data_IF_475158182321
#
_entry.id   IF_475158182321
#
_cell.length_a   1.000
_cell.length_b   1.000
_cell.length_c   1.000
_cell.angle_alpha   90.00
_cell.angle_beta   90.00
_cell.angle_gamma   90.00
#
_symmetry.space_group_name_H-M   'P 1'
#
loop_
_entity.id
_entity.type
_entity.pdbx_description
1 polymer ?
#
# COMPACT_ATOMS: atom_id res chain seq x y z
N UNK A 1 -2.54 23.32 30.85
CA UNK A 1 -1.72 22.25 29.91
C UNK A 1 -2.17 21.18 29.41
N UNK A 2 -2.17 20.70 27.99
CA UNK A 2 -2.96 19.86 28.13
C UNK A 2 -2.63 18.63 28.46
N UNK A 3 -4.17 17.85 28.93
CA UNK A 3 -3.93 16.12 29.59
C UNK A 3 -4.45 15.04 28.26
N UNK A 4 -4.02 15.44 26.86
CA UNK A 4 -4.40 14.66 26.09
C UNK A 4 -3.49 13.64 25.11
N UNK A 5 -3.61 12.64 25.42
CA UNK A 5 -2.31 11.75 24.26
C UNK A 5 -2.90 11.94 22.87
N UNK A 6 -1.96 12.34 21.85
CA UNK A 6 -2.39 12.28 20.74
C UNK A 6 -1.44 11.07 20.16
N UNK A 7 -2.56 10.04 18.89
CA UNK A 7 -1.45 9.25 18.00
C UNK A 7 -2.02 9.79 16.77
N UNK A 8 -1.18 9.74 15.59
CA UNK A 8 -0.84 9.96 14.53
C UNK A 8 -0.74 9.18 13.38
N UNK A 9 -1.63 8.47 12.87
CA UNK A 9 -1.64 7.12 12.13
C UNK A 9 -2.71 6.01 12.81
N UNK A 10 -3.65 5.56 11.83
CA UNK A 10 -4.24 4.89 12.50
C UNK A 10 -4.35 2.76 12.25
N UNK A 11 -3.59 2.68 11.83
CA UNK A 11 -2.38 1.48 11.34
C UNK A 11 -2.40 0.79 12.28
N UNK A 12 -1.85 -0.13 12.49
CA UNK A 12 -1.62 -1.74 13.03
C UNK A 12 -0.73 -0.92 14.90
N UNK A 13 0.28 -0.14 14.32
CA UNK A 13 1.39 0.20 15.28
C UNK A 13 0.68 1.48 16.43
N UNK A 14 -0.53 2.24 15.73
CA UNK A 14 -1.71 3.13 16.41
C UNK A 14 -2.33 2.46 17.15
N UNK A 15 -3.27 1.63 16.20
CA UNK A 15 -4.17 0.77 17.13
C UNK A 15 -3.28 -0.36 18.46
N UNK A 16 -2.16 -0.52 18.39
CA UNK A 16 -1.27 -1.65 19.55
C UNK A 16 -0.90 -0.48 20.49
N UNK A 17 -0.69 1.29 19.89
CA UNK A 17 -0.34 2.51 21.25
C UNK A 17 -1.66 2.21 21.99
N UNK A 18 -3.08 2.28 21.17
CA UNK A 18 -4.03 2.67 22.03
C UNK A 18 -4.74 1.80 23.04
N UNK A 19 -4.56 0.77 22.76
CA UNK A 19 -4.93 -0.60 23.54
C UNK A 19 -3.80 -0.47 24.53
N UNK A 20 -2.22 -0.08 24.49
CA UNK A 20 -1.27 -0.38 25.53
C UNK A 20 -1.71 1.10 26.42
N UNK A 21 -1.95 2.04 25.74
CA UNK A 21 -2.28 3.08 26.74
C UNK A 21 -3.58 2.69 27.32
N UNK A 22 -4.60 2.36 27.28
CA UNK A 22 -5.76 1.96 27.96
C UNK A 22 -5.83 0.74 29.35
N UNK A 23 -4.39 0.12 28.82
CA UNK A 23 -4.41 -1.02 30.55
C UNK A 23 -3.50 -0.12 31.01
N UNK A 24 -2.99 0.92 31.19
CA UNK A 24 -2.23 1.90 32.02
C UNK A 24 -2.71 2.65 32.32
N UNK A 25 -3.91 3.82 31.77
CA UNK A 25 -4.71 4.87 31.40
C UNK A 25 -5.82 4.45 30.97
N UNK A 26 -6.95 4.64 31.73
CA UNK A 26 -8.34 4.57 30.89
C UNK A 26 -9.22 5.23 31.21
N UNK A 27 -8.41 6.73 31.54
CA UNK A 27 -9.20 8.13 32.02
C UNK A 27 -8.90 9.18 31.16
N UNK A 28 -7.35 9.61 30.90
CA UNK A 28 -7.10 10.49 29.89
C UNK A 28 -7.69 10.27 28.29
N UNK A 29 -8.13 11.38 27.57
CA UNK A 29 -8.55 11.55 26.75
C UNK A 29 -7.37 10.93 25.78
N UNK A 30 -7.79 10.29 24.81
CA UNK A 30 -6.96 10.13 23.45
C UNK A 30 -7.44 10.27 22.12
N UNK A 31 -6.82 11.26 21.51
CA UNK A 31 -7.35 11.16 20.00
C UNK A 31 -6.40 10.64 19.03
N UNK A 32 -6.73 10.10 18.47
CA UNK A 32 -6.22 9.00 17.19
C UNK A 32 -6.67 10.13 15.56
N UNK A 33 -5.78 10.36 14.83
CA UNK A 33 -6.03 10.75 13.22
C UNK A 33 -5.70 9.53 12.26
N UNK A 34 -6.03 9.78 11.38
CA UNK A 34 -6.28 8.91 10.27
C UNK A 34 -6.58 9.60 8.70
N UNK A 35 -6.07 9.75 8.12
CA UNK A 35 -5.60 10.25 6.87
C UNK A 35 -6.76 9.17 5.61
N UNK A 36 -7.30 8.10 6.39
CA UNK A 36 -7.91 6.97 4.96
C UNK A 36 -9.71 7.17 5.99
N UNK A 37 -10.44 7.13 5.01
CA UNK A 37 -11.96 7.04 4.87
C UNK A 37 -12.28 5.58 5.84
N UNK A 38 -11.72 4.86 5.61
CA UNK A 38 -12.29 3.21 6.08
C UNK A 38 -11.65 3.06 7.52
N UNK A 39 -12.16 2.42 8.11
CA UNK A 39 -11.70 2.10 9.75
C UNK A 39 -10.65 1.66 9.87
N UNK A 40 -9.86 1.42 10.55
CA UNK A 40 -8.39 0.62 10.66
C UNK A 40 -8.62 -0.49 10.13
N UNK A 41 -7.88 -0.84 9.53
CA UNK A 41 -7.70 -2.47 8.90
C UNK A 41 -6.50 -3.16 8.89
N UNK A 42 -6.90 -4.50 8.26
CA UNK A 42 -5.46 -5.35 8.58
C UNK A 42 -4.91 -5.10 7.26
N UNK A 43 -4.14 -4.50 6.77
CA UNK A 43 -3.15 -4.11 5.54
C UNK A 43 -2.57 -4.91 4.48
N UNK A 44 -2.02 -6.03 5.42
CA UNK A 44 -1.52 -7.28 4.73
C UNK A 44 -2.49 -7.89 3.41
N UNK A 45 -3.66 -7.54 4.53
CA UNK A 45 -5.13 -8.32 3.39
C UNK A 45 -5.65 -7.55 1.89
N UNK A 46 -4.84 -6.26 1.35
CA UNK A 46 -4.63 -6.18 0.37
C UNK A 46 -4.29 -6.61 -0.57
N UNK A 47 -3.41 -7.23 -0.25
CA UNK A 47 -2.64 -8.39 -1.59
C UNK A 47 -2.98 -9.88 -1.06
N UNK A 48 -3.54 -10.12 -0.11
CA UNK A 48 -3.64 -11.83 0.66
C UNK A 48 -5.14 -12.01 0.26
N UNK A 49 -5.99 -11.00 -0.09
CA UNK A 49 -7.58 -11.19 -0.47
C UNK A 49 -7.68 -10.94 -2.14
N UNK A 50 -8.51 -11.88 -2.80
CA UNK A 50 -8.87 -11.43 -3.96
C UNK A 50 -9.21 -9.81 -3.82
N UNK A 51 -8.26 -9.31 -5.58
CA UNK A 51 -8.65 -7.44 -4.99
C UNK A 51 -10.30 -7.77 -5.66
N UNK A 52 -10.53 -7.99 -6.28
CA UNK A 52 -12.11 -8.23 -6.68
C UNK A 52 -12.61 -8.22 -5.57
N UNK A 53 -13.14 -8.77 -4.51
CA UNK A 53 -13.87 -9.43 -3.64
C UNK A 53 -13.04 -8.58 -2.40
N UNK A 54 -11.89 -7.75 -2.50
CA UNK A 54 -11.63 -6.77 -1.38
C UNK A 54 -12.45 -5.74 -0.79
N UNK A 55 -13.01 -5.90 0.64
CA UNK A 55 -13.45 -5.35 0.99
C UNK A 55 -13.12 -5.09 2.82
N UNK A 56 -12.70 -3.53 2.81
CA UNK A 56 -11.93 -3.38 4.33
C UNK A 56 -12.83 -3.78 5.54
N UNK A 57 -14.08 -3.77 5.80
CA UNK A 57 -15.00 -3.61 6.60
C UNK A 57 -14.63 -5.20 7.30
N UNK A 58 -14.40 -6.32 6.08
CA UNK A 58 -14.13 -7.41 6.74
C UNK A 58 -13.35 -7.88 7.49
N UNK A 59 -11.90 -6.74 7.45
CA UNK A 59 -10.75 -7.00 7.50
C UNK A 59 -10.72 -5.43 8.90
N UNK A 60 -11.61 -5.08 9.15
CA UNK A 60 -11.56 -3.77 10.04
C UNK A 60 -10.84 -4.65 11.59
N UNK A 61 -9.71 -3.88 12.13
CA UNK A 61 -9.38 -4.00 13.36
C UNK A 61 -9.43 -3.79 15.01
N UNK A 62 -10.85 -3.08 14.97
CA UNK A 62 -11.51 -3.06 16.27
C UNK A 62 -12.99 -2.14 15.32
N UNK A 63 -14.09 -2.15 15.53
CA UNK A 63 -15.38 -1.42 15.60
C UNK A 63 -15.67 -0.09 15.93
N UNK A 64 -15.98 0.60 15.65
CA UNK A 64 -16.55 2.12 16.32
C UNK A 64 -16.73 2.01 17.79
N UNK A 65 -17.76 0.56 18.05
CA UNK A 65 -18.05 0.98 19.53
C UNK A 65 -16.87 0.35 20.02
N UNK A 66 -15.48 -0.12 19.92
CA UNK A 66 -14.35 -0.53 20.85
C UNK A 66 -13.51 0.69 20.77
N UNK A 67 -13.43 1.60 19.65
CA UNK A 67 -13.19 3.60 19.91
C UNK A 67 -13.87 3.63 21.26
N UNK A 68 -15.63 3.55 21.02
CA UNK A 68 -16.25 4.84 21.75
C UNK A 68 -16.13 4.09 23.21
N UNK A 69 -16.16 2.80 23.51
CA UNK A 69 -16.04 1.76 24.56
C UNK A 69 -14.58 2.26 25.75
N UNK A 70 -14.02 2.64 24.42
CA UNK A 70 -12.34 2.78 24.90
C UNK A 70 -12.10 4.14 24.97
N UNK A 71 -13.08 5.23 24.77
CA UNK A 71 -12.60 6.63 24.84
C UNK A 71 -11.22 7.19 23.88
N UNK A 72 -11.41 6.63 22.89
CA UNK A 72 -10.75 6.82 21.36
C UNK A 72 -11.71 7.68 21.02
N UNK A 73 -11.46 8.89 21.20
CA UNK A 73 -11.71 10.05 19.51
C UNK A 73 -10.74 9.71 18.20
N UNK A 74 -11.55 8.92 17.86
CA UNK A 74 -11.03 8.62 16.24
C UNK A 74 -11.21 9.58 15.30
N UNK A 75 -10.34 10.33 14.82
CA UNK A 75 -10.64 11.43 13.57
C UNK A 75 -10.27 10.39 12.12
N UNK A 76 -11.40 10.29 11.05
CA UNK A 76 -11.30 9.83 10.08
C UNK A 76 -11.15 11.04 8.93
N UNK A 77 -10.71 10.35 7.99
CA UNK A 77 -10.26 11.78 6.47
C UNK A 77 -9.95 12.98 7.22
N UNK A 78 -9.15 13.27 8.26
CA UNK A 78 -8.65 13.70 8.77
C UNK A 78 -6.68 14.18 9.06
N UNK A 79 -6.02 14.44 7.83
CA UNK A 79 -4.60 14.44 7.88
C UNK A 79 -4.03 15.06 8.66
N UNK A 80 -2.83 14.80 9.35
CA UNK A 80 -2.17 15.91 10.53
C UNK A 80 -0.59 15.97 9.27
N UNK A 81 -0.75 17.64 9.25
CA UNK A 81 0.10 18.56 8.49
C UNK A 81 1.23 18.72 8.94
N UNK A 82 1.33 19.07 10.30
CA UNK A 82 2.74 19.66 10.84
C UNK A 82 2.62 19.23 12.40
N UNK A 83 3.77 18.74 13.04
CA UNK A 83 3.90 19.10 14.34
C UNK A 83 5.14 20.15 14.76
N UNK A 84 4.57 20.68 15.97
CA UNK A 84 5.03 21.29 16.38
C UNK A 84 5.65 21.21 17.86
N UNK A 85 6.40 20.33 18.42
CA UNK A 85 7.01 19.96 19.73
C UNK A 85 7.18 21.00 20.74
N UNK A 86 7.60 22.04 20.41
CA UNK A 86 7.75 23.60 21.40
C UNK A 86 6.63 23.96 21.65
N UNK A 87 5.23 24.18 21.45
CA UNK A 87 3.94 24.58 21.51
C UNK A 87 3.33 23.26 21.87
N UNK A 88 3.72 21.79 21.67
CA UNK A 88 3.11 20.54 22.14
C UNK A 88 1.69 20.65 21.36
N UNK A 89 1.79 20.70 19.97
CA UNK A 89 0.50 20.82 18.92
C UNK A 89 0.58 19.70 17.76
N UNK A 90 -0.11 19.73 17.42
CA UNK A 90 -0.41 19.06 15.28
C UNK A 90 -1.16 19.92 15.02
N UNK A 91 -1.74 19.94 13.49
CA UNK A 91 -1.86 20.57 13.00
C UNK A 91 -2.38 19.85 11.85
N UNK A 92 -3.75 19.79 12.09
CA UNK A 92 -4.59 18.40 10.56
C UNK A 92 -5.24 19.77 9.66
N UNK A 93 -6.40 18.93 9.00
CA UNK A 93 -6.92 19.51 8.33
C UNK A 93 -8.16 20.47 8.78
N UNK A 94 -8.92 20.07 9.77
CA UNK A 94 -9.71 20.08 10.51
C UNK A 94 -9.52 21.25 11.81
N UNK A 95 -8.18 21.35 12.52
CA UNK A 95 -7.40 22.55 13.19
C UNK A 95 -6.34 22.01 14.19
N UNK A 96 -5.99 22.88 15.09
CA UNK A 96 -4.94 22.32 16.00
C UNK A 96 -5.32 21.80 17.25
N UNK A 97 -4.66 20.76 17.68
CA UNK A 97 -4.39 20.45 18.75
C UNK A 97 -3.95 20.29 19.32
N UNK A 98 -3.91 20.78 21.07
CA UNK A 98 -2.80 20.68 22.08
C UNK A 98 -2.59 19.11 22.68
N UNK A 99 -1.67 18.34 22.73
CA UNK A 99 -0.78 17.34 23.47
C UNK A 99 0.06 17.17 24.58
N UNK A 100 -0.44 16.10 25.45
CA UNK A 100 0.78 16.01 26.39
C UNK A 100 1.76 15.26 26.28
N UNK A 101 1.24 13.90 25.59
CA UNK A 101 2.06 12.75 24.79
C UNK A 101 1.60 12.66 23.47
N UNK A 102 2.27 12.46 22.52
CA UNK A 102 2.31 12.42 20.59
C UNK A 102 3.22 11.27 20.26
N UNK A 103 2.07 10.12 20.01
CA UNK A 103 3.02 9.00 19.37
C UNK A 103 3.00 9.32 17.82
N UNK A 104 3.96 8.93 16.79
CA UNK A 104 3.44 9.10 15.18
C UNK A 104 3.34 7.47 15.00
N UNK A 105 2.83 7.12 14.38
CA UNK A 105 2.90 5.75 13.93
C UNK A 105 2.00 6.04 12.26
N UNK A 106 2.53 7.42 12.03
CA UNK A 106 2.10 7.73 10.44
C UNK A 106 2.29 6.19 9.29
N UNK A 107 3.09 5.37 9.41
CA UNK A 107 3.70 4.03 8.65
C UNK A 107 4.51 5.06 7.68
N UNK A 108 4.44 4.27 6.68
CA UNK A 108 5.25 4.76 5.08
C UNK A 108 4.49 4.92 4.23
N UNK A 109 4.93 5.56 3.09
CA UNK A 109 4.27 5.86 1.72
C UNK A 109 4.90 4.77 0.74
N UNK A 110 4.42 4.80 -0.47
CA UNK A 110 4.96 3.96 -1.29
C UNK A 110 6.05 4.74 -2.06
N UNK A 111 7.53 4.05 -2.39
CA UNK A 111 8.53 4.53 -3.23
C UNK A 111 7.92 4.07 -4.76
N UNK A 112 7.81 5.58 -5.38
CA UNK A 112 8.31 5.31 -6.77
C UNK A 112 9.52 5.61 -7.48
N UNK A 113 10.20 4.65 -8.05
CA UNK A 113 11.55 4.87 -8.48
C UNK A 113 11.20 5.73 -9.94
N UNK A 114 12.12 6.84 -10.27
CA UNK A 114 12.51 7.42 -10.70
C UNK A 114 12.41 7.17 -12.41
N UNK A 115 11.28 6.86 -12.85
CA UNK A 115 11.50 6.06 -14.59
C UNK A 115 10.49 6.87 -14.85
N UNK A 116 10.50 6.80 -16.39
CA UNK A 116 9.93 8.09 -16.84
C UNK A 116 8.35 7.74 -17.45
N UNK A 117 7.07 8.27 -16.78
CA UNK A 117 5.77 7.73 -17.22
C UNK A 117 5.24 7.54 -15.93
N UNK A 118 5.85 6.79 -14.91
CA UNK A 118 5.25 6.19 -13.67
C UNK A 118 4.48 6.97 -12.57
N UNK A 119 4.32 8.19 -13.27
CA UNK A 119 3.41 9.06 -12.73
C UNK A 119 1.89 9.05 -13.85
N UNK A 120 2.29 7.93 -14.67
CA UNK A 120 0.83 7.73 -15.13
C UNK A 120 -0.55 7.17 -14.89
N UNK A 121 -1.73 7.96 -15.78
CA UNK A 121 -3.19 7.02 -14.46
C UNK A 121 -3.28 5.90 -14.95
N UNK A 122 -2.25 4.81 -15.52
CA UNK A 122 -2.11 3.74 -15.75
C UNK A 122 -1.49 3.01 -14.50
N UNK A 123 -0.76 3.29 -13.98
CA UNK A 123 0.25 3.06 -13.12
C UNK A 123 -0.50 2.95 -11.48
N UNK A 124 -0.42 1.97 -10.64
CA UNK A 124 -0.93 1.92 -9.32
C UNK A 124 0.05 1.04 -8.81
N UNK A 125 -0.25 1.46 -7.18
CA UNK A 125 0.22 0.99 -6.22
C UNK A 125 -0.55 0.52 -5.21
N UNK A 126 0.17 -0.59 -4.78
CA UNK A 126 -0.40 -1.24 -3.32
C UNK A 126 -0.14 -0.63 -1.85
N UNK A 127 -1.20 0.10 -1.65
CA UNK A 127 -0.57 0.58 0.26
C UNK A 127 -2.44 0.80 0.71
N UNK A 128 -3.34 1.20 0.32
CA UNK A 128 -4.47 1.23 0.57
C UNK A 128 -5.73 1.13 0.13
N UNK A 129 -6.88 0.64 1.37
CA UNK A 129 -7.70 0.50 0.35
C UNK A 129 -8.29 0.68 -0.90
N UNK A 130 -8.38 2.29 -1.02
CA UNK A 130 -8.47 2.91 -2.03
C UNK A 130 -7.48 2.46 -3.66
N UNK A 131 -6.48 2.41 -3.21
CA UNK A 131 -5.68 2.06 -4.22
C UNK A 131 -6.14 0.39 -5.16
N UNK A 132 -6.74 -0.81 -4.17
CA UNK A 132 -7.86 -1.81 -4.53
C UNK A 132 -8.89 -1.18 -5.06
N UNK A 133 -9.56 -0.20 -4.96
CA UNK A 133 -10.92 0.08 -5.57
C UNK A 133 -10.74 0.69 -6.62
N UNK A 134 -9.34 1.48 -6.85
CA UNK A 134 -9.06 2.01 -8.54
C UNK A 134 -8.40 1.09 -9.43
N UNK A 135 -7.94 0.03 -8.86
CA UNK A 135 -7.70 -0.85 -9.63
C UNK A 135 -8.87 -1.95 -10.32
N UNK A 136 -9.75 -2.00 -9.10
CA UNK A 136 -11.12 -2.87 -9.46
C UNK A 136 -12.10 -2.03 -10.84
N UNK A 137 -11.49 -0.96 -10.85
CA UNK A 137 -12.39 0.32 -11.96
C UNK A 137 -11.19 -0.49 -13.15
N UNK A 138 -10.34 -0.36 -13.52
CA UNK A 138 -9.89 -0.33 -14.63
C UNK A 138 -9.16 -2.04 -14.92
N UNK A 139 -9.07 -2.82 -13.73
CA UNK A 139 -8.45 -4.18 -14.31
C UNK A 139 -10.13 -4.94 -14.90
N UNK A 140 -9.66 -5.82 -15.79
CA UNK A 140 -10.44 -6.85 -16.28
C UNK A 140 -9.72 -8.31 -16.53
N UNK A 141 -10.78 -9.51 -16.87
CA UNK A 141 -10.34 -10.73 -17.09
C UNK A 141 -9.64 -10.16 -18.73
N UNK A 142 -8.39 -10.89 -18.85
CA UNK A 142 -7.93 -10.52 -20.15
C UNK A 142 -6.60 -9.22 -20.33
N UNK A 143 -6.96 -8.56 -18.97
CA UNK A 143 -6.33 -7.52 -18.96
C UNK A 143 -4.61 -7.92 -19.30
N UNK A 144 -3.44 -6.74 -19.74
CA UNK A 144 -2.35 -7.10 -19.37
C UNK A 144 -1.84 -6.10 -18.16
N UNK A 145 -1.08 -6.91 -17.54
CA UNK A 145 -1.11 -5.89 -16.73
C UNK A 145 0.97 -6.49 -16.24
N UNK A 146 1.58 -5.44 -16.00
CA UNK A 146 2.85 -5.35 -15.84
C UNK A 146 3.12 -4.92 -14.24
N UNK A 147 3.55 -6.06 -13.52
CA UNK A 147 4.07 -5.61 -12.12
C UNK A 147 5.49 -5.47 -12.16
N UNK A 148 6.09 -3.97 -11.37
CA UNK A 148 7.45 -3.82 -11.76
C UNK A 148 7.94 -4.11 -9.80
N UNK A 149 8.72 -4.89 -9.88
CA UNK A 149 9.27 -5.33 -8.78
C UNK A 149 9.05 -6.89 -7.65
N UNK A 150 9.60 -7.81 -8.00
CA UNK A 150 9.61 -9.03 -7.53
C UNK A 150 9.40 -9.45 -5.84
N UNK A 151 8.84 -8.35 -5.01
CA UNK A 151 9.54 -8.77 -3.66
C UNK A 151 7.73 -9.23 -3.46
N UNK A 152 7.71 -9.55 -1.86
CA UNK A 152 6.50 -9.79 -1.07
C UNK A 152 4.64 -9.78 -1.83
N UNK A 153 5.02 -8.13 -2.06
CA UNK A 153 3.52 -7.38 -2.18
C UNK A 153 3.49 -7.47 -4.30
N UNK A 154 4.38 -7.63 -4.68
CA UNK A 154 4.00 -7.33 -5.98
C UNK A 154 4.24 -8.80 -6.68
N UNK A 155 4.77 -9.84 -5.82
CA UNK A 155 4.56 -11.37 -6.21
C UNK A 155 2.94 -11.91 -5.64
N UNK A 156 2.45 -11.59 -4.71
CA UNK A 156 0.69 -11.81 -3.77
C UNK A 156 0.09 -10.70 -4.76
N UNK A 157 0.49 -9.75 -5.26
CA UNK A 157 -0.39 -9.05 -6.77
C UNK A 157 -0.66 -9.74 -7.97
N UNK A 158 1.01 -10.10 -8.19
CA UNK A 158 0.45 -10.76 -9.89
C UNK A 158 -0.10 -12.01 -9.97
N UNK A 159 0.27 -12.42 -8.35
CA UNK A 159 -0.80 -14.15 -8.23
C UNK A 159 -2.09 -13.77 -8.40
N UNK A 160 -2.79 -12.67 -7.53
CA UNK A 160 -4.05 -12.39 -7.78
C UNK A 160 -4.57 -11.91 -8.92
N UNK A 161 -4.20 -11.07 -9.69
CA UNK A 161 -4.04 -10.51 -10.99
C UNK A 161 -4.34 -11.92 -11.93
N UNK A 162 -3.62 -12.76 -12.10
CA UNK A 162 -3.60 -13.83 -12.90
C UNK A 162 -4.66 -14.62 -12.54
N UNK A 163 -5.09 -15.16 -10.74
CA UNK A 163 -6.14 -15.95 -10.75
C UNK A 163 -7.74 -15.20 -11.22
N UNK A 164 -7.56 -13.63 -11.49
CA UNK A 164 -8.70 -12.72 -12.21
C UNK A 164 -8.60 -13.61 -13.43
N UNK A 165 -7.69 -13.64 -14.42
CA UNK A 165 -7.97 -13.98 -15.80
C UNK A 165 -7.08 -13.17 -16.12
N UNK A 166 -6.20 -11.98 -15.56
CA UNK A 166 -5.05 -11.16 -16.16
C UNK A 166 -4.11 -12.24 -16.75
N UNK A 167 -3.50 -11.66 -18.02
CA UNK A 167 -1.68 -12.17 -18.33
C UNK A 167 -0.90 -11.58 -17.93
N UNK A 168 -0.46 -11.76 -16.77
CA UNK A 168 0.89 -11.12 -15.65
C UNK A 168 2.53 -10.99 -16.36
N UNK A 169 2.84 -10.09 -16.12
CA UNK A 169 4.26 -10.08 -16.66
C UNK A 169 5.20 -9.22 -14.77
N UNK A 170 6.08 -9.84 -14.70
CA UNK A 170 6.96 -9.20 -13.29
C UNK A 170 8.30 -9.18 -13.88
N UNK A 171 8.58 -7.86 -13.32
CA UNK A 171 10.09 -7.05 -13.53
C UNK A 171 10.60 -6.83 -12.84
N UNK A 172 11.69 -7.37 -12.26
CA UNK A 172 12.71 -7.47 -11.37
C UNK A 172 13.88 -6.70 -11.74
N UNK A 173 14.54 -5.98 -11.39
CA UNK A 173 15.17 -4.80 -11.36
C UNK A 173 16.92 -6.13 -10.69
N UNK A 174 16.46 -7.11 -9.40
CA UNK A 174 17.53 -7.46 -8.35
C UNK A 174 17.88 -8.55 -9.99
N UNK A 175 18.90 -10.01 -9.18
CA UNK A 175 19.08 -11.08 -10.18
C UNK A 175 18.33 -12.11 -9.55
N UNK A 176 17.27 -11.91 -8.52
CA UNK A 176 16.41 -13.07 -8.64
C UNK A 176 14.85 -12.23 -7.43
N UNK A 177 14.37 -12.98 -7.39
CA UNK A 177 12.78 -12.75 -6.66
C UNK A 177 13.01 -12.69 -5.37
N UNK A 178 12.19 -11.81 -4.35
CA UNK A 178 12.50 -11.66 -3.16
C UNK A 178 14.26 -11.79 -2.51
N UNK A 179 15.20 -11.00 -3.21
CA UNK A 179 16.58 -10.80 -2.32
C UNK A 179 16.69 -10.44 -1.02
N UNK A 180 15.65 -9.87 -0.77
CA UNK A 180 15.62 -9.27 0.83
C UNK A 180 15.23 -10.04 1.35
N UNK A 181 14.59 -11.49 1.66
CA UNK A 181 13.67 -12.23 2.46
C UNK A 181 14.48 -13.41 1.92
N UNK A 182 14.94 -14.13 0.98
CA UNK A 182 14.93 -15.45 0.29
C UNK A 182 16.58 -15.55 -0.32
N UNK A 183 16.99 -16.67 -0.22
CA UNK A 183 18.39 -17.36 -1.19
C UNK A 183 17.62 -17.24 -2.69
N UNK A 184 18.78 -17.19 -3.91
CA UNK A 184 18.67 -17.77 -4.73
C UNK A 184 17.99 -18.83 -5.27
N UNK A 185 17.93 -20.31 -4.28
CA UNK A 185 17.75 -21.31 -4.62
C UNK A 185 16.19 -21.44 -3.86
N UNK A 186 15.63 -20.62 -3.28
CA UNK A 186 14.66 -20.84 -3.03
C UNK A 186 13.87 -19.97 -4.09
N UNK A 187 13.95 -18.59 -4.57
CA UNK A 187 13.74 -18.08 -5.78
C UNK A 187 13.44 -18.74 -6.80
N UNK A 188 14.59 -20.15 -7.23
CA UNK A 188 14.16 -20.38 -8.36
C UNK A 188 13.11 -21.22 -8.28
N UNK A 189 12.79 -21.43 -6.97
CA UNK A 189 12.03 -23.07 -7.07
C UNK A 189 10.25 -22.10 -7.23
N UNK A 190 10.18 -20.92 -6.70
CA UNK A 190 9.14 -20.13 -6.41
C UNK A 190 9.04 -19.74 -8.48
N UNK A 191 10.21 -19.61 -8.88
CA UNK A 191 10.18 -19.08 -10.35
C UNK A 191 9.46 -20.07 -10.89
N UNK A 192 9.64 -21.71 -11.01
CA UNK A 192 9.53 -22.56 -11.37
C UNK A 192 8.10 -23.00 -11.05
N UNK A 193 7.25 -23.14 -9.90
CA UNK A 193 6.08 -22.31 -9.38
C UNK A 193 5.27 -20.98 -10.69
N UNK A 194 5.49 -20.13 -10.39
CA UNK A 194 4.72 -19.29 -11.69
C UNK A 194 5.04 -19.63 -13.38
N UNK A 195 5.55 -20.60 -13.69
CA UNK A 195 6.42 -20.99 -14.84
C UNK A 195 4.70 -21.42 -15.50
N UNK A 196 4.07 -20.86 -16.18
CA UNK A 196 3.20 -21.10 -17.68
C UNK A 196 1.65 -20.11 -17.02
N UNK A 197 1.76 -19.53 -15.70
CA UNK A 197 1.15 -18.92 -15.45
C UNK A 197 1.18 -17.41 -15.48
N UNK A 198 2.43 -17.08 -14.79
CA UNK A 198 3.28 -15.50 -14.65
C UNK A 198 4.86 -15.45 -14.95
N UNK A 199 5.07 -14.51 -16.66
CA UNK A 199 5.85 -14.29 -16.88
C UNK A 199 6.77 -13.96 -15.93
N UNK A 200 8.29 -14.10 -15.71
CA UNK A 200 8.91 -13.32 -15.10
C UNK A 200 10.49 -13.00 -15.23
N UNK A 201 10.92 -11.72 -15.33
CA UNK A 201 12.02 -11.40 -15.57
C UNK A 201 12.74 -10.58 -15.09
N UNK A 202 14.20 -11.27 -14.47
CA UNK A 202 15.03 -10.85 -13.09
C UNK A 202 16.32 -9.84 -13.76
N UNK A 203 17.26 -8.91 -12.92
CA UNK A 203 18.00 -8.62 -13.67
C UNK A 203 17.76 -7.46 -15.05
N UNK A 204 16.53 -6.95 -14.78
CA UNK A 204 15.98 -6.01 -15.58
C UNK A 204 16.28 -4.09 -15.09
N UNK A 205 16.44 -3.76 -16.39
CA UNK A 205 16.55 -2.13 -15.75
C UNK A 205 15.39 -1.44 -16.85
N UNK A 206 14.09 -0.90 -16.17
CA UNK A 206 13.16 -0.37 -16.46
C UNK A 206 13.78 0.97 -16.91
N UNK A 207 13.23 1.30 -18.31
CA UNK A 207 13.77 3.04 -18.64
C UNK A 207 12.54 3.76 -18.48
N UNK A 208 11.15 3.04 -18.70
CA UNK A 208 9.73 4.13 -19.21
C UNK A 208 8.74 3.05 -19.06
N UNK A 209 7.50 3.91 -18.73
CA UNK A 209 6.29 3.34 -18.89
C UNK A 209 5.17 4.44 -19.75
N UNK A 210 5.23 3.85 -20.87
CA UNK A 210 5.06 4.35 -22.24
C UNK A 210 3.37 4.82 -22.00
N UNK A 211 3.04 5.62 -22.32
CA UNK A 211 1.26 5.79 -22.06
C UNK A 211 0.74 5.43 -23.89
N UNK A 212 -0.41 4.84 -23.48
CA UNK A 212 -0.87 4.64 -25.11
C UNK A 212 -1.22 5.66 -25.76
N UNK A 213 -1.03 5.87 -27.07
CA UNK A 213 -1.19 6.91 -28.42
C UNK A 213 -2.25 6.61 -29.23
N UNK A 214 -2.48 7.30 -30.15
CA UNK A 214 -3.31 6.81 -31.34
C UNK A 214 -2.61 5.38 -32.54
N UNK A 215 -1.01 5.55 -32.07
CA UNK A 215 -0.68 4.52 -33.04
C UNK A 215 -0.30 3.28 -32.41
N UNK A 216 0.10 3.31 -30.48
CA UNK A 216 0.79 2.33 -30.33
C UNK A 216 -0.28 2.13 -29.28
N UNK A 217 -0.21 0.59 -28.39
CA UNK A 217 -0.37 0.70 -26.91
C UNK A 217 0.85 1.16 -25.68
N UNK A 218 0.13 1.37 -24.86
CA UNK A 218 0.89 1.39 -23.54
C UNK A 218 1.78 0.65 -23.39
N UNK A 219 2.93 0.29 -22.83
CA UNK A 219 3.88 -0.31 -22.94
C UNK A 219 4.83 -0.28 -21.35
N UNK A 220 5.56 -1.11 -21.44
CA UNK A 220 6.89 -0.67 -20.19
C UNK A 220 8.10 -1.25 -21.08
N UNK A 221 9.11 -0.22 -21.15
CA UNK A 221 10.03 -0.03 -21.66
C UNK A 221 11.35 -0.72 -20.91
N UNK A 222 12.13 -1.22 -21.39
CA UNK A 222 13.63 -1.59 -20.62
C UNK A 222 14.42 -0.81 -20.92
N UNK A 223 15.46 -0.97 -20.58
CA UNK A 223 16.75 -0.08 -20.88
C UNK A 223 17.33 -1.07 -21.81
N UNK A 224 17.56 -2.40 -22.10
CA UNK A 224 17.59 -3.39 -23.14
C UNK A 224 17.16 -3.33 -24.91
N UNK A 225 15.92 -2.40 -24.87
CA UNK A 225 15.16 -2.06 -25.89
C UNK A 225 13.63 -3.15 -25.71
N UNK A 226 13.65 -4.14 -24.79
CA UNK A 226 12.52 -5.00 -24.92
C UNK A 226 11.39 -4.05 -24.91
N UNK A 227 10.26 -4.43 -24.52
CA UNK A 227 8.99 -3.73 -24.22
C UNK A 227 8.11 -4.79 -24.05
N UNK A 228 6.84 -4.47 -23.07
CA UNK A 228 6.31 -5.06 -22.48
C UNK A 228 4.51 -4.35 -22.71
N UNK A 229 3.90 -4.54 -23.77
CA UNK A 229 2.64 -4.20 -23.70
C UNK A 229 1.57 -4.61 -22.78
N UNK A 230 1.10 -3.53 -22.35
CA UNK A 230 -0.17 -4.07 -20.80
C UNK A 230 -0.94 -2.88 -20.81
N UNK A 231 -2.14 -3.01 -20.11
CA UNK A 231 -3.26 -2.22 -19.96
C UNK A 231 -3.22 -1.89 -18.82
N UNK A 232 -2.38 -2.42 -17.76
CA UNK A 232 -1.94 -1.55 -16.35
C UNK A 232 -0.89 -2.28 -15.71
N UNK A 233 -0.03 -1.24 -14.94
CA UNK A 233 1.22 -1.23 -14.06
C UNK A 233 0.93 -1.09 -12.64
N UNK A 234 1.76 -1.90 -12.27
CA UNK A 234 1.65 -1.91 -10.86
C UNK A 234 3.10 -1.91 -10.26
N UNK A 235 3.59 -1.12 -9.67
CA UNK A 235 4.96 -0.76 -8.91
C UNK A 235 4.43 -0.70 -7.38
N UNK A 236 5.42 -2.14 -7.48
CA UNK A 236 5.78 -2.57 -5.88
C UNK A 236 7.30 -2.57 -5.20
N UNK A 237 7.89 -1.79 -5.70
CA UNK A 237 8.96 -1.63 -5.34
C UNK A 237 9.46 -1.22 -3.94
N UNK A 238 10.67 -1.47 -3.32
CA UNK A 238 9.96 -0.60 -1.60
C UNK A 238 11.61 -1.08 -0.81
#
# INVERSE_FOLDING_TARGET
MSNTYIIVGAGIAGIAAAEAIRKIDSQRPVIMFTAEHNLPYSRPMLTKTPFYSFDPDKWTIHSLEWFDANRIDLHMDEPVSAVDPSSKTVTSSRGVYHYDKLILATGAENFLPPITGIDSDMVFTIRRAEDIFDLKKVCRASAKAVVIGGGVIGLETAVELWRYGAGVTVLEAAPYLMTRQIDEEISGLIQKKLQGQIDVYTGVSIKAVEAPSAADSACVVLSDGRSFPCDLVIVACG
#
